data_IF_007990729126
#
_entry.id   IF_007990729126
#
_cell.length_a   1.000
_cell.length_b   1.000
_cell.length_c   1.000
_cell.angle_alpha   90.00
_cell.angle_beta   90.00
_cell.angle_gamma   90.00
#
_symmetry.space_group_name_H-M   'P 1'
#
loop_
_entity.id
_entity.type
_entity.pdbx_description
1 polymer ?
#
# COMPACT_ATOMS: atom_id res chain seq x y z
N UNK A 1 -6.68 -43.60 -59.95
CA UNK A 1 -7.43 -43.09 -58.86
C UNK A 1 -6.16 -42.49 -58.55
N UNK A 2 -6.63 -41.04 -58.82
CA UNK A 2 -5.93 -39.47 -58.35
C UNK A 2 -5.87 -39.22 -56.55
N UNK A 3 -4.72 -39.23 -55.87
CA UNK A 3 -4.91 -38.86 -55.22
C UNK A 3 -3.93 -37.46 -54.95
N UNK A 4 -4.38 -36.21 -55.39
CA UNK A 4 -4.02 -35.12 -55.65
C UNK A 4 -2.97 -34.51 -54.08
N UNK A 5 -2.01 -34.77 -53.62
CA UNK A 5 -1.39 -34.06 -52.62
C UNK A 5 -1.16 -32.74 -52.83
N UNK A 6 -1.48 -31.55 -52.73
CA UNK A 6 -1.04 -29.97 -52.81
C UNK A 6 -0.88 -29.77 -51.95
N UNK A 7 0.77 -29.77 -51.65
CA UNK A 7 1.14 -28.93 -50.82
C UNK A 7 1.62 -27.32 -51.02
N UNK A 8 0.77 -26.68 -49.96
CA UNK A 8 1.31 -25.10 -50.13
C UNK A 8 1.98 -24.58 -48.30
N UNK A 9 3.08 -24.15 -48.90
CA UNK A 9 4.09 -23.06 -48.26
C UNK A 9 3.52 -23.06 -46.59
N UNK A 10 4.34 -23.11 -45.86
CA UNK A 10 4.42 -22.45 -44.08
C UNK A 10 4.92 -21.11 -44.77
N UNK A 11 4.00 -19.97 -44.27
CA UNK A 11 4.59 -18.41 -44.34
C UNK A 11 5.05 -18.51 -42.82
N UNK A 12 6.35 -18.05 -42.69
CA UNK A 12 6.95 -17.98 -41.18
C UNK A 12 5.96 -17.36 -40.30
N UNK A 13 5.79 -18.08 -39.44
CA UNK A 13 4.81 -17.24 -38.02
C UNK A 13 4.69 -18.19 -36.90
N UNK A 14 5.84 -17.73 -35.74
CA UNK A 14 6.17 -17.91 -34.21
C UNK A 14 5.07 -18.05 -33.64
N UNK A 15 4.69 -19.35 -33.50
CA UNK A 15 3.59 -19.87 -32.38
C UNK A 15 4.14 -19.53 -30.68
N UNK A 16 3.86 -17.74 -30.86
CA UNK A 16 3.90 -17.45 -29.60
C UNK A 16 2.79 -18.61 -28.56
N UNK A 17 3.25 -19.41 -27.97
CA UNK A 17 2.66 -20.33 -27.07
C UNK A 17 2.66 -19.25 -26.16
N UNK A 18 1.27 -18.59 -25.97
CA UNK A 18 0.77 -18.12 -24.80
C UNK A 18 1.01 -18.63 -23.61
N UNK A 19 1.67 -18.09 -23.06
CA UNK A 19 2.54 -18.06 -21.70
C UNK A 19 0.80 -17.84 -20.55
N UNK A 20 -0.31 -18.58 -20.59
CA UNK A 20 -1.23 -17.78 -19.26
C UNK A 20 -0.26 -18.69 -18.33
N UNK A 21 0.73 -17.45 -17.94
CA UNK A 21 1.59 -17.38 -16.37
C UNK A 21 0.05 -16.35 -16.21
N UNK A 22 -0.85 -17.48 -15.05
CA UNK A 22 -1.85 -17.24 -14.24
C UNK A 22 -1.50 -15.46 -13.73
N UNK A 23 -2.06 -14.71 -14.35
CA UNK A 23 -2.17 -13.22 -13.47
C UNK A 23 -3.38 -13.33 -12.59
N UNK A 24 -2.69 -13.95 -11.14
CA UNK A 24 -3.31 -14.39 -10.27
C UNK A 24 -2.77 -12.60 -9.37
N UNK A 25 -3.94 -12.17 -9.66
CA UNK A 25 -3.59 -10.28 -8.96
C UNK A 25 -3.48 -10.94 -7.70
N UNK A 26 -1.91 -9.94 -7.47
CA UNK A 26 -0.89 -10.01 -5.99
C UNK A 26 -1.97 -9.48 -5.71
N UNK A 27 -2.68 -9.30 -4.33
CA UNK A 27 -3.43 -8.56 -3.02
C UNK A 27 -1.96 -8.04 -2.58
N UNK A 28 -1.76 -6.97 -2.83
CA UNK A 28 -0.50 -6.31 -2.10
C UNK A 28 -1.17 -6.22 -0.94
N UNK A 29 -0.63 -7.71 -0.59
CA UNK A 29 -0.80 -7.20 1.06
C UNK A 29 -0.19 -6.59 2.11
N UNK A 30 -1.01 -5.94 3.18
CA UNK A 30 -0.76 -4.91 3.74
C UNK A 30 0.41 -4.89 4.96
N UNK A 31 1.32 -4.87 4.58
CA UNK A 31 2.91 -5.16 5.46
C UNK A 31 2.34 -4.45 6.69
N UNK A 32 1.78 -3.24 6.89
CA UNK A 32 1.96 -2.64 8.55
C UNK A 32 0.73 -3.54 9.46
N UNK A 33 1.90 -3.98 10.19
CA UNK A 33 1.21 -4.70 11.42
C UNK A 33 0.05 -3.85 12.23
N UNK A 34 -1.03 -3.48 12.31
CA UNK A 34 -1.93 -2.78 13.48
C UNK A 34 -2.80 -4.06 14.23
N UNK A 35 -3.12 -3.38 15.41
CA UNK A 35 -4.00 -3.40 16.58
C UNK A 35 -4.92 -3.16 16.49
N UNK A 36 -6.42 -3.36 16.34
CA UNK A 36 -7.91 -2.60 16.82
C UNK A 36 -7.65 -2.23 18.09
N UNK A 37 -8.05 -1.26 18.34
CA UNK A 37 -8.76 -0.57 19.64
C UNK A 37 -9.75 -0.10 19.82
N UNK A 38 -10.23 0.04 19.13
CA UNK A 38 -12.06 0.67 19.73
C UNK A 38 -12.69 1.72 18.46
N UNK A 39 -13.87 1.38 18.74
CA UNK A 39 -15.07 2.89 18.18
C UNK A 39 -15.16 4.04 19.12
N UNK A 40 -14.60 5.69 19.00
CA UNK A 40 -14.54 6.39 20.01
C UNK A 40 -14.69 7.82 19.27
N UNK A 41 -15.72 8.68 20.18
CA UNK A 41 -16.41 10.12 19.54
C UNK A 41 -15.06 10.94 18.99
N UNK A 42 -15.22 11.80 18.11
CA UNK A 42 -14.42 12.55 17.62
C UNK A 42 -15.13 14.21 17.86
N UNK A 43 -15.29 14.83 18.67
CA UNK A 43 -15.75 16.09 19.03
C UNK A 43 -14.91 16.92 19.12
N UNK A 44 -15.28 17.37 17.51
CA UNK A 44 -14.46 18.34 16.74
C UNK A 44 -14.05 19.87 17.67
N UNK A 45 -15.15 19.90 18.85
CA UNK A 45 -14.78 21.35 19.72
C UNK A 45 -14.15 20.60 21.35
N UNK A 46 -13.44 21.13 21.78
CA UNK A 46 -13.19 22.47 21.95
C UNK A 46 -11.69 22.06 20.49
N UNK A 47 -11.39 20.69 20.61
CA UNK A 47 -10.15 20.23 19.24
C UNK A 47 -10.62 18.93 19.13
N UNK A 48 -10.36 18.18 18.23
CA UNK A 48 -10.30 16.80 17.50
C UNK A 48 -9.74 16.01 18.36
N UNK A 49 -9.95 14.83 19.18
CA UNK A 49 -8.87 14.28 19.52
C UNK A 49 -7.76 13.60 18.78
N UNK A 50 -8.97 13.32 17.09
CA UNK A 50 -7.70 13.11 16.59
C UNK A 50 -7.12 14.22 15.45
N UNK A 51 -5.95 14.89 15.61
CA UNK A 51 -6.10 16.29 14.99
C UNK A 51 -6.23 16.20 12.93
N UNK A 52 -5.06 15.28 12.97
CA UNK A 52 -4.45 15.58 10.99
C UNK A 52 -4.90 14.84 10.57
N UNK A 53 -5.89 15.52 9.21
CA UNK A 53 -6.32 14.53 8.36
C UNK A 53 -5.24 13.92 7.35
N UNK A 54 -4.51 12.93 7.08
CA UNK A 54 -3.67 12.80 6.35
C UNK A 54 -4.06 12.33 4.75
N UNK A 55 -5.02 11.90 4.93
CA UNK A 55 -5.80 12.03 3.12
C UNK A 55 -7.44 11.72 3.79
N UNK A 56 -8.26 11.64 2.10
CA UNK A 56 -9.52 11.80 2.30
C UNK A 56 -10.29 11.28 0.91
N UNK A 57 -10.78 10.12 0.58
CA UNK A 57 -11.53 9.72 -0.50
C UNK A 57 -13.09 10.57 -0.80
N UNK A 58 -13.47 11.50 0.78
CA UNK A 58 -14.59 12.00 0.77
C UNK A 58 -14.81 13.30 0.29
N UNK A 59 -13.92 14.05 0.38
CA UNK A 59 -14.41 15.93 0.02
C UNK A 59 -13.03 16.00 -1.22
N UNK A 60 -13.67 16.03 -2.10
CA UNK A 60 -12.55 16.83 -2.91
C UNK A 60 -11.94 18.15 -3.86
N UNK A 61 -12.78 18.91 -2.62
CA UNK A 61 -12.24 19.88 -1.67
C UNK A 61 -10.97 20.09 -0.65
N UNK A 62 -10.82 19.06 -0.43
CA UNK A 62 -9.83 18.70 0.76
C UNK A 62 -8.40 18.98 0.20
N UNK A 63 -7.16 19.62 0.18
CA UNK A 63 -6.03 19.63 -0.13
C UNK A 63 -5.21 18.40 -0.10
N UNK A 64 -5.77 17.17 0.83
CA UNK A 64 -5.37 16.14 0.75
C UNK A 64 -6.27 15.14 0.60
N UNK A 65 -7.24 15.01 -0.52
CA UNK A 65 -8.07 14.19 -1.07
C UNK A 65 -7.47 13.77 -2.12
N UNK A 66 -7.42 12.90 -2.43
CA UNK A 66 -7.06 11.70 -3.10
C UNK A 66 -7.04 11.49 -4.34
N UNK A 67 -7.93 11.63 -5.09
CA UNK A 67 -8.55 11.42 -6.23
C UNK A 67 -9.29 10.39 -6.33
N UNK A 68 -9.44 9.82 -5.00
CA UNK A 68 -10.61 8.64 -5.18
C UNK A 68 -11.51 8.89 -5.05
N UNK A 69 -12.53 8.00 -4.43
CA UNK A 69 -14.18 7.94 -3.99
C UNK A 69 -13.81 6.76 -3.02
N UNK A 70 -15.43 6.91 -2.07
CA UNK A 70 -15.99 5.67 -1.16
C UNK A 70 -16.45 4.85 -2.40
N UNK A 71 -16.02 3.55 -2.47
CA UNK A 71 -16.50 2.27 -3.35
C UNK A 71 -17.40 1.50 -2.35
N UNK A 72 -18.56 2.20 -2.43
CA UNK A 72 -19.83 1.61 -1.76
C UNK A 72 -19.95 0.15 -2.11
N UNK A 73 -19.92 -0.10 -3.31
CA UNK A 73 -19.98 -1.68 -4.51
C UNK A 73 -19.54 -2.49 -3.74
N UNK A 74 -17.74 -2.19 -3.81
CA UNK A 74 -17.29 -2.92 -3.53
C UNK A 74 -16.48 -2.91 -1.81
N UNK A 75 -17.30 -2.56 -0.89
CA UNK A 75 -17.01 -2.13 0.62
C UNK A 75 -15.96 -2.50 1.38
N UNK A 76 -15.95 -3.66 1.84
CA UNK A 76 -15.45 -5.22 2.12
C UNK A 76 -13.68 -4.47 1.34
N UNK A 77 -13.64 -5.01 0.45
CA UNK A 77 -12.16 -4.55 -0.48
C UNK A 77 -12.33 -2.91 0.08
N UNK A 78 -12.46 -1.91 -0.51
CA UNK A 78 -12.52 -0.66 0.31
C UNK A 78 -11.58 -0.47 1.67
N UNK A 79 -12.29 -0.99 2.17
CA UNK A 79 -12.18 -0.72 3.43
C UNK A 79 -10.53 -1.46 4.02
N UNK A 80 -10.37 -2.64 3.61
CA UNK A 80 -9.01 -3.12 3.44
C UNK A 80 -8.32 -2.08 3.09
N UNK A 81 -8.31 -1.83 2.31
CA UNK A 81 -7.60 -0.84 1.38
C UNK A 81 -7.15 0.40 1.90
N UNK A 82 -8.36 1.08 2.59
CA UNK A 82 -8.33 2.27 3.39
C UNK A 82 -7.76 2.00 4.63
N UNK A 83 -8.04 1.00 5.20
CA UNK A 83 -6.75 0.70 6.49
C UNK A 83 -5.49 0.66 5.89
N UNK A 84 -4.79 -0.21 4.93
CA UNK A 84 -3.69 -0.64 4.88
C UNK A 84 -3.09 1.21 4.09
N UNK A 85 -3.47 2.58 3.42
CA UNK A 85 -3.24 3.33 2.97
C UNK A 85 -2.77 4.18 4.44
N UNK A 86 -4.12 4.41 5.24
CA UNK A 86 -3.86 4.92 6.60
C UNK A 86 -3.00 4.65 7.69
N UNK A 87 -2.46 3.69 7.63
CA UNK A 87 -1.60 2.80 8.56
C UNK A 87 0.24 3.21 7.58
N UNK A 88 0.21 3.09 6.56
CA UNK A 88 1.30 3.75 5.91
C UNK A 88 1.48 4.91 5.99
N UNK A 89 0.45 5.78 5.54
CA UNK A 89 0.73 7.54 5.84
C UNK A 89 1.13 7.43 7.09
N UNK A 90 0.16 6.98 8.48
CA UNK A 90 0.24 7.71 9.61
C UNK A 90 1.76 6.76 10.21
N UNK A 91 2.26 5.31 9.64
CA UNK A 91 3.42 5.16 9.90
C UNK A 91 4.62 5.95 9.36
N UNK A 92 4.81 6.52 8.56
CA UNK A 92 5.34 7.34 7.82
C UNK A 92 5.67 8.67 8.27
N UNK A 93 4.35 9.02 8.70
CA UNK A 93 4.79 10.43 9.74
C UNK A 93 4.97 10.10 11.46
N UNK A 94 5.75 9.00 11.44
CA UNK A 94 5.67 8.62 12.96
C UNK A 94 5.00 8.59 14.25
N UNK A 95 3.24 8.28 13.42
CA UNK A 95 2.13 8.34 14.28
C UNK A 95 2.33 7.02 14.57
N UNK A 96 1.65 6.99 16.17
CA UNK A 96 1.53 5.35 16.76
C UNK A 96 0.67 4.76 16.60
N UNK A 97 -0.94 5.45 16.35
CA UNK A 97 -2.14 5.61 15.95
C UNK A 97 -3.18 5.88 14.64
N UNK A 98 -4.11 5.64 14.39
CA UNK A 98 -4.66 6.23 12.96
C UNK A 98 -6.14 5.96 13.09
N UNK A 99 -7.03 6.89 12.90
CA UNK A 99 -8.44 6.34 13.13
C UNK A 99 -8.96 6.48 11.53
N UNK A 100 -10.07 5.88 11.27
CA UNK A 100 -11.23 5.36 10.07
C UNK A 100 -12.19 6.14 10.55
N UNK A 101 -12.57 7.47 9.97
CA UNK A 101 -13.85 8.08 10.04
C UNK A 101 -14.52 8.62 8.44
N UNK A 102 -15.72 9.29 8.56
CA UNK A 102 -16.54 9.10 7.51
C UNK A 102 -16.61 8.18 6.45
N UNK A 103 -16.38 6.81 6.51
CA UNK A 103 -15.86 5.75 5.43
C UNK A 103 -14.94 5.96 4.80
N UNK A 104 -14.26 6.92 4.67
CA UNK A 104 -13.28 7.49 3.64
C UNK A 104 -11.95 8.30 4.30
N UNK A 105 -12.05 8.80 5.13
CA UNK A 105 -11.39 9.57 5.79
C UNK A 105 -10.10 9.06 6.55
N UNK A 106 -8.66 9.27 6.67
CA UNK A 106 -7.91 8.98 7.66
C UNK A 106 -7.21 10.18 8.36
N UNK A 107 -7.72 10.06 10.01
CA UNK A 107 -6.95 11.07 11.25
C UNK A 107 -5.63 10.28 11.86
N UNK A 108 -5.31 10.92 11.93
CA UNK A 108 -4.22 10.67 12.90
C UNK A 108 -3.49 11.84 13.65
N UNK A 109 -2.53 11.96 13.97
CA UNK A 109 -1.25 12.78 14.58
C UNK A 109 -0.56 12.55 15.82
N UNK A 110 0.64 13.24 16.33
CA UNK A 110 1.65 13.13 16.60
C UNK A 110 1.14 12.23 18.28
N UNK A 111 0.37 13.35 18.99
CA UNK A 111 -0.22 12.61 20.39
C UNK A 111 -1.94 12.01 20.31
N UNK A 112 -2.15 11.70 19.01
CA UNK A 112 -3.16 10.76 19.08
C UNK A 112 -3.68 9.80 19.67
N UNK A 113 -2.24 8.93 19.77
CA UNK A 113 -2.46 7.25 20.30
C UNK A 113 -2.56 8.22 22.34
N UNK A 114 -2.22 9.48 22.88
CA UNK A 114 -2.70 9.66 24.08
C UNK A 114 -4.48 10.00 24.18
N UNK A 115 -4.82 11.05 22.94
CA UNK A 115 -5.80 11.50 22.80
C UNK A 115 -7.31 10.56 22.34
N UNK A 116 -6.52 9.89 21.32
CA UNK A 116 -8.25 9.50 20.97
C UNK A 116 -9.66 8.69 21.60
N UNK A 117 -9.09 8.62 23.13
CA UNK A 117 -10.41 8.44 23.49
C UNK A 117 -11.10 9.42 24.22
N UNK A 118 -10.48 10.70 24.27
CA UNK A 118 -11.34 11.33 25.23
C UNK A 118 -12.59 12.25 25.49
N UNK A 119 -12.80 11.69 24.58
CA UNK A 119 -14.76 11.99 23.99
C UNK A 119 -15.40 10.53 24.50
N UNK A 120 -15.08 9.35 25.10
CA UNK A 120 -15.64 8.27 25.16
C UNK A 120 -16.10 7.50 23.75
N UNK A 121 -16.35 6.35 24.63
CA UNK A 121 -16.40 5.25 23.21
C UNK A 121 -17.62 5.41 22.74
N UNK A 122 -18.37 4.79 21.48
CA UNK A 122 -18.94 5.00 20.28
C UNK A 122 -19.23 3.63 19.95
N UNK A 123 -20.63 3.61 19.31
CA UNK A 123 -21.03 2.35 18.80
C UNK A 123 -21.20 2.47 16.95
N UNK A 124 -20.99 4.03 16.79
CA UNK A 124 -21.16 4.34 15.21
C UNK A 124 -20.07 3.94 14.33
N UNK A 125 -19.48 2.65 14.63
CA UNK A 125 -18.82 2.19 13.70
C UNK A 125 -19.14 0.97 12.92
N UNK A 126 -18.50 0.84 11.48
CA UNK A 126 -19.21 -0.17 10.85
C UNK A 126 -18.05 -1.03 10.02
N UNK A 127 -18.68 -2.30 10.24
CA UNK A 127 -17.50 -3.39 9.40
C UNK A 127 -17.96 -3.87 7.93
N UNK A 128 -17.52 -4.97 7.77
CA UNK A 128 -17.87 -5.92 6.61
C UNK A 128 -19.19 -5.54 5.93
N UNK A 129 -19.98 -5.14 4.74
CA UNK A 129 -21.30 -5.14 4.73
C UNK A 129 -22.14 -3.83 5.10
N UNK A 130 -20.80 -3.30 5.68
CA UNK A 130 -22.18 -1.93 6.06
C UNK A 130 -22.38 -2.29 7.66
N UNK A 131 -22.50 -3.04 8.26
CA UNK A 131 -23.17 -3.60 9.37
C UNK A 131 -22.23 -3.30 10.51
N UNK A 132 -22.72 -3.12 11.68
CA UNK A 132 -22.92 -2.62 12.79
C UNK A 132 -21.48 -3.34 13.57
N UNK A 133 -20.55 -2.83 13.61
CA UNK A 133 -19.09 -2.92 14.02
C UNK A 133 -19.25 -3.71 15.64
N UNK A 134 -18.79 -4.65 15.79
CA UNK A 134 -18.88 -5.37 17.22
C UNK A 134 -17.40 -5.65 17.65
N UNK A 135 -17.13 -6.19 19.04
CA UNK A 135 -15.79 -6.86 19.25
C UNK A 135 -14.94 -8.23 18.50
N UNK A 136 -16.28 -8.83 17.45
CA UNK A 136 -15.78 -9.91 16.74
C UNK A 136 -15.07 -9.70 15.59
N UNK A 137 -15.27 -8.44 15.04
CA UNK A 137 -14.62 -7.98 14.14
C UNK A 137 -13.46 -7.77 13.55
N UNK A 138 -12.79 -7.94 12.95
CA UNK A 138 -11.27 -8.06 12.60
C UNK A 138 -10.82 -6.63 12.02
N UNK A 139 -11.95 -5.58 10.98
CA UNK A 139 -12.46 -4.11 10.36
C UNK A 139 -13.22 -3.66 10.60
N UNK A 140 -12.87 -2.60 11.14
CA UNK A 140 -13.74 -1.18 10.86
C UNK A 140 -13.44 0.18 10.86
N UNK A 141 -14.80 0.92 10.14
CA UNK A 141 -14.41 2.12 10.02
C UNK A 141 -15.80 3.17 11.08
N UNK A 142 -15.09 4.22 11.10
CA UNK A 142 -16.40 4.99 12.09
C UNK A 142 -17.02 5.75 11.03
N UNK A 143 -18.25 6.26 11.30
CA UNK A 143 -18.81 6.99 10.45
C UNK A 143 -18.86 8.69 10.61
N UNK A 144 -20.09 9.29 11.15
CA UNK A 144 -19.56 10.59 11.08
C UNK A 144 -19.55 11.05 12.34
N UNK A 145 -18.23 11.90 12.87
CA UNK A 145 -17.61 12.19 13.92
C UNK A 145 -17.08 11.40 14.81
N UNK A 146 -16.80 10.11 14.26
CA UNK A 146 -16.58 8.67 15.38
C UNK A 146 -15.11 8.18 14.08
N UNK A 147 -14.02 7.93 15.09
CA UNK A 147 -12.89 7.22 14.98
C UNK A 147 -13.77 5.81 14.97
N UNK A 148 -13.00 4.92 13.89
CA UNK A 148 -12.49 3.71 14.21
C UNK A 148 -10.99 3.43 14.40
N UNK A 149 -10.30 3.57 15.61
CA UNK A 149 -9.00 3.53 15.93
C UNK A 149 -7.95 2.42 15.47
N UNK A 150 -7.00 2.54 15.11
CA UNK A 150 -5.78 1.18 15.36
C UNK A 150 -4.71 1.71 15.67
N UNK A 151 -3.72 0.84 16.78
CA UNK A 151 -2.65 0.81 16.96
C UNK A 151 -1.35 0.31 15.48
N UNK A 152 -0.16 1.33 15.42
CA UNK A 152 0.32 0.42 14.89
C UNK A 152 1.54 -0.13 15.47
N UNK A 153 1.80 -1.57 15.49
CA UNK A 153 2.58 -2.18 16.38
C UNK A 153 3.88 -2.45 15.35
N UNK A 154 5.00 -1.38 16.25
CA UNK A 154 6.17 -1.57 16.00
C UNK A 154 7.02 -3.06 15.55
N UNK A 155 7.08 -3.09 14.07
CA UNK A 155 7.68 -4.30 13.99
C UNK A 155 9.07 -4.76 14.75
N UNK A 156 8.97 -5.43 15.49
CA UNK A 156 9.69 -5.91 16.51
C UNK A 156 11.75 -6.34 15.94
N UNK A 157 12.11 -5.05 16.49
CA UNK A 157 13.45 -5.67 15.78
C UNK A 157 14.04 -6.91 17.03
N UNK A 158 14.04 -7.77 15.98
CA UNK A 158 14.54 -9.21 16.63
C UNK A 158 12.89 -10.25 16.77
N UNK A 159 12.66 -10.81 15.57
CA UNK A 159 12.61 -12.44 15.78
C UNK A 159 13.77 -12.69 14.94
N UNK A 160 14.81 -13.15 15.79
CA UNK A 160 16.24 -13.55 15.31
C UNK A 160 16.21 -14.82 14.50
N UNK A 161 16.79 -15.08 13.47
CA UNK A 161 17.05 -16.22 12.46
C UNK A 161 16.41 -17.16 12.99
N UNK A 162 15.65 -17.92 12.70
CA UNK A 162 15.28 -19.20 12.39
C UNK A 162 14.11 -19.66 11.62
N UNK A 163 14.78 -20.86 10.63
CA UNK A 163 13.37 -21.05 9.75
C UNK A 163 13.91 -20.33 7.91
N UNK A 164 15.50 -20.75 7.77
CA UNK A 164 15.25 -20.61 6.20
C UNK A 164 14.33 -21.99 5.52
N UNK A 165 13.36 -21.39 5.24
CA UNK A 165 12.62 -22.62 4.73
C UNK A 165 12.87 -22.97 3.15
N UNK A 166 13.83 -24.04 3.05
CA UNK A 166 14.78 -23.75 2.09
C UNK A 166 13.58 -24.81 0.97
N UNK A 167 13.24 -24.59 0.26
CA UNK A 167 12.43 -25.58 -0.58
C UNK A 167 13.65 -26.42 -1.04
N UNK A 168 14.17 -27.17 -1.39
CA UNK A 168 14.96 -28.21 -1.64
C UNK A 168 13.83 -29.23 -2.45
N UNK A 169 13.81 -28.30 -3.41
CA UNK A 169 13.28 -29.34 -4.36
C UNK A 169 14.80 -29.75 -5.21
N UNK A 170 15.05 -31.42 -5.00
CA UNK A 170 15.71 -32.43 -5.23
C UNK A 170 15.63 -32.47 -6.87
N UNK A 171 16.37 -31.80 -7.32
CA UNK A 171 16.64 -32.37 -8.63
C UNK A 171 18.08 -32.85 -9.10
N UNK A 172 18.06 -33.84 -9.28
CA UNK A 172 19.39 -34.54 -9.00
C UNK A 172 19.39 -34.48 -11.01
N UNK A 173 20.57 -33.51 -11.18
CA UNK A 173 21.23 -33.47 -12.14
C UNK A 173 22.39 -33.10 -12.60
N UNK A 174 23.52 -33.60 -11.94
CA UNK A 174 24.86 -34.16 -12.31
C UNK A 174 25.80 -32.99 -12.22
N UNK A 175 27.05 -33.40 -11.48
CA UNK A 175 28.53 -32.92 -10.74
C UNK A 175 28.49 -31.54 -11.39
N UNK A 176 29.03 -30.30 -10.59
CA UNK A 176 30.19 -29.65 -11.23
C UNK A 176 29.82 -28.47 -10.05
N UNK A 177 30.56 -28.39 -9.13
CA UNK A 177 30.74 -27.33 -7.83
C UNK A 177 31.93 -25.99 -8.39
N UNK A 178 30.73 -25.04 -7.76
CA UNK A 178 31.50 -23.74 -8.36
C UNK A 178 31.05 -23.03 -6.77
N UNK A 179 31.95 -22.48 -6.04
CA UNK A 179 32.06 -21.81 -4.82
C UNK A 179 32.14 -20.20 -5.28
N UNK A 180 31.22 -19.21 -5.31
CA UNK A 180 31.63 -17.55 -5.73
C UNK A 180 31.24 -17.51 -4.48
N UNK A 181 32.43 -16.79 -3.40
CA UNK A 181 32.24 -16.02 -1.88
C UNK A 181 32.06 -14.38 -2.28
N UNK A 182 30.88 -13.95 -1.74
CA UNK A 182 30.36 -12.28 -1.92
C UNK A 182 30.26 -11.55 -0.61
N UNK A 183 31.32 -10.92 -0.70
CA UNK A 183 31.46 -9.86 0.66
C UNK A 183 30.35 -8.84 0.18
N UNK A 184 29.76 -8.37 0.76
CA UNK A 184 29.32 -7.36 1.01
C UNK A 184 29.54 -6.08 2.14
N UNK A 185 30.43 -5.27 1.57
CA UNK A 185 30.90 -3.90 2.23
C UNK A 185 30.42 -3.12 1.83
N UNK A 186 29.12 -2.59 2.72
CA UNK A 186 28.18 -1.24 2.84
C UNK A 186 29.17 0.26 2.54
N UNK A 187 28.92 0.99 1.85
CA UNK A 187 29.00 1.89 1.11
C UNK A 187 27.48 2.76 0.45
N UNK A 188 27.10 3.70 1.82
CA UNK A 188 26.39 4.95 1.49
C UNK A 188 26.92 5.64 0.32
N UNK A 189 25.76 5.79 -0.31
CA UNK A 189 25.72 6.54 -1.83
C UNK A 189 24.90 7.48 -1.91
N UNK A 190 25.14 8.98 -1.39
CA UNK A 190 24.71 10.36 -1.36
C UNK A 190 24.16 10.45 -3.14
N UNK A 191 22.82 10.94 -3.57
CA UNK A 191 22.90 11.00 -4.89
C UNK A 191 22.90 12.53 -4.89
N UNK A 192 24.05 13.74 -5.33
CA UNK A 192 24.10 14.40 -5.76
C UNK A 192 23.27 14.98 -7.22
N UNK A 193 22.43 15.36 -8.11
CA UNK A 193 22.15 15.73 -8.56
C UNK A 193 22.60 16.93 -9.40
N UNK A 194 23.80 16.98 -10.43
CA UNK A 194 24.59 17.76 -10.93
C UNK A 194 23.54 18.75 -12.51
N UNK A 195 23.48 19.44 -12.62
CA UNK A 195 22.42 19.60 -13.53
C UNK A 195 23.83 20.63 -14.29
N UNK A 196 23.67 20.48 -15.53
CA UNK A 196 25.09 21.41 -16.19
C UNK A 196 24.24 21.52 -17.56
N UNK A 197 24.27 23.02 -17.41
CA UNK A 197 23.56 24.37 -18.43
C UNK A 197 24.93 24.29 -19.52
N UNK A 198 23.82 23.97 -20.61
CA UNK A 198 24.84 24.14 -22.25
C UNK A 198 23.84 25.74 -22.98
N UNK A 199 24.90 26.15 -22.76
CA UNK A 199 24.34 27.43 -23.17
C UNK A 199 24.52 27.66 -24.63
N UNK A 200 23.49 28.26 -25.72
CA UNK A 200 23.62 27.90 -27.77
C UNK A 200 24.54 29.34 -27.75
N UNK A 201 25.73 28.18 -28.99
CA UNK A 201 26.16 29.09 -29.85
C UNK A 201 25.46 30.46 -29.75
N UNK A 202 26.16 31.79 -30.38
CA UNK A 202 26.34 33.19 -30.64
C UNK A 202 25.96 32.89 -32.42
N UNK A 203 24.44 33.15 -33.30
CA UNK A 203 24.44 33.53 -33.98
C UNK A 203 25.35 34.61 -34.64
N UNK A 204 25.88 34.97 -36.00
CA UNK A 204 26.14 35.72 -36.54
C UNK A 204 25.27 36.53 -37.73
N UNK A 205 25.23 38.07 -37.56
CA UNK A 205 24.40 38.53 -38.05
C UNK A 205 25.04 39.39 -39.10
N UNK A 206 24.84 39.68 -40.23
CA UNK A 206 25.09 40.00 -41.69
C UNK A 206 25.77 41.47 -41.78
N UNK A 207 26.74 41.77 -41.98
CA UNK A 207 27.41 43.74 -41.96
C UNK A 207 26.95 44.10 -42.98
N UNK A 208 26.37 45.22 -43.28
CA UNK A 208 25.89 46.36 -44.23
C UNK A 208 25.73 46.48 -45.26
#
# INVERSE_FOLDING_TARGET
>A
MTATLHFTSLPSGIILQRNDRSFASIKDECHIQTERIGCFKDAVIPSRPIPVLLFTDRDPTSPVYTGGFIDLKNWNLYMDDLKCRCSEEAKGKGYKVFGLQWYGECWSGPKAHETYNINGPSDQCVTHDLAHCTDEEEECVGRDFVNFVYEIIAANASHNASGKHIHNHTLEHNETRITTGYNNTHLHGQIHHHVTLTTPAPTTAPKP
#
